data_IF_085582708677
#
_entry.id   IF_085582708677
#
_cell.length_a   1.000
_cell.length_b   1.000
_cell.length_c   1.000
_cell.angle_alpha   90.00
_cell.angle_beta   90.00
_cell.angle_gamma   90.00
#
_symmetry.space_group_name_H-M   'P 1'
#
loop_
_entity.id
_entity.type
_entity.pdbx_description
1 polymer ?
#
# COMPACT_ATOMS: atom_id res chain seq x y z
N UNK A 1 -12.51 -39.69 44.31
CA UNK A 1 -11.23 -38.34 43.88
C UNK A 1 -11.46 -38.50 42.51
N UNK A 2 -12.61 -37.98 41.70
CA UNK A 2 -13.34 -37.80 40.64
C UNK A 2 -13.96 -36.08 40.12
N UNK A 3 -13.25 -35.64 40.69
CA UNK A 3 -14.18 -33.85 40.72
C UNK A 3 -13.65 -33.08 40.81
N UNK A 4 -11.83 -33.29 40.17
CA UNK A 4 -10.86 -32.12 40.32
C UNK A 4 -10.54 -32.21 39.36
N UNK A 5 -10.91 -32.86 37.82
CA UNK A 5 -10.12 -33.11 36.61
C UNK A 5 -11.02 -31.95 35.25
N UNK A 6 -12.16 -31.67 36.20
CA UNK A 6 -12.72 -31.25 34.88
C UNK A 6 -12.94 -29.80 34.83
N UNK A 7 -12.15 -29.01 36.38
CA UNK A 7 -12.11 -27.43 35.70
C UNK A 7 -10.90 -27.03 34.98
N UNK A 8 -9.71 -28.48 34.77
CA UNK A 8 -8.51 -27.99 33.83
C UNK A 8 -8.85 -27.73 32.48
N UNK A 9 -9.90 -28.32 32.24
CA UNK A 9 -10.13 -28.19 30.82
C UNK A 9 -11.23 -27.22 29.82
N UNK A 10 -11.54 -26.32 31.12
CA UNK A 10 -12.41 -24.85 30.51
C UNK A 10 -11.24 -24.06 30.61
N UNK A 11 -9.84 -23.96 31.46
CA UNK A 11 -8.76 -22.80 31.29
C UNK A 11 -8.16 -22.78 30.01
N UNK A 12 -8.08 -23.64 29.06
CA UNK A 12 -7.40 -23.86 27.98
C UNK A 12 -7.65 -22.93 26.84
N UNK A 13 -9.29 -22.97 26.96
CA UNK A 13 -9.76 -22.16 26.23
C UNK A 13 -9.60 -20.58 26.20
N UNK A 14 -9.22 -20.08 27.22
CA UNK A 14 -9.29 -18.65 27.40
C UNK A 14 -7.56 -17.75 27.37
N UNK A 15 -6.64 -19.15 27.71
CA UNK A 15 -5.61 -18.95 27.94
C UNK A 15 -4.97 -18.81 25.81
N UNK A 16 -5.55 -19.52 25.30
CA UNK A 16 -5.40 -19.90 23.87
C UNK A 16 -6.14 -18.48 22.97
N UNK A 17 -6.91 -17.77 23.68
CA UNK A 17 -7.30 -16.44 23.49
C UNK A 17 -6.67 -15.56 23.46
N UNK A 18 -5.88 -15.25 24.91
CA UNK A 18 -5.16 -14.40 25.03
C UNK A 18 -3.82 -14.41 24.67
N UNK A 19 -3.15 -15.38 23.52
CA UNK A 19 -1.81 -15.26 22.53
C UNK A 19 -1.98 -15.00 21.14
N UNK A 20 -3.61 -15.11 20.44
CA UNK A 20 -4.08 -14.62 19.35
C UNK A 20 -3.97 -13.12 18.95
N UNK A 21 -4.42 -12.55 20.32
CA UNK A 21 -4.61 -11.25 19.91
C UNK A 21 -4.13 -9.79 20.74
N UNK A 22 -3.12 -10.06 21.00
CA UNK A 22 -2.38 -8.72 21.87
C UNK A 22 -1.91 -8.01 21.35
N UNK A 23 -1.87 -8.04 19.65
CA UNK A 23 -1.29 -6.44 19.26
C UNK A 23 -3.13 -6.01 18.30
N UNK A 24 -4.24 -6.54 18.68
CA UNK A 24 -5.45 -6.07 18.20
C UNK A 24 -6.34 -5.61 19.47
N UNK A 25 -6.16 -6.16 20.28
CA UNK A 25 -7.11 -5.95 21.51
C UNK A 25 -6.56 -5.15 22.64
N UNK A 26 -6.35 -4.19 22.74
CA UNK A 26 -6.28 -3.22 24.06
C UNK A 26 -7.50 -2.85 25.19
N UNK A 27 -7.28 -3.18 26.09
CA UNK A 27 -7.93 -2.61 26.85
C UNK A 27 -8.23 -1.34 27.83
N UNK A 28 -7.50 -0.60 27.29
CA UNK A 28 -7.22 0.78 27.91
C UNK A 28 -7.36 1.96 26.88
N UNK A 29 -7.62 3.14 27.30
CA UNK A 29 -7.45 4.17 26.45
C UNK A 29 -6.79 4.28 25.24
N UNK A 30 -6.87 4.20 24.21
CA UNK A 30 -5.81 4.88 23.19
C UNK A 30 -7.00 5.76 22.13
N UNK A 31 -6.99 6.98 22.30
CA UNK A 31 -7.26 7.98 21.55
C UNK A 31 -6.65 7.60 19.68
N UNK A 32 -7.17 7.30 18.72
CA UNK A 32 -7.27 7.25 17.58
C UNK A 32 -7.10 8.67 17.21
N UNK A 33 -5.54 9.27 17.53
CA UNK A 33 -5.00 10.65 16.71
C UNK A 33 -5.21 10.06 14.95
N UNK A 34 -5.35 10.93 14.31
CA UNK A 34 -5.21 11.25 12.92
C UNK A 34 -3.64 11.17 12.95
N UNK A 35 -2.87 9.89 12.34
CA UNK A 35 -1.61 10.50 11.96
C UNK A 35 -1.42 11.83 10.61
N UNK A 36 -2.56 11.33 10.46
CA UNK A 36 -2.29 12.70 8.66
C UNK A 36 -3.45 13.47 8.93
N UNK A 37 -2.76 14.91 8.72
CA UNK A 37 -3.44 16.26 9.11
C UNK A 37 -4.56 16.56 8.08
N UNK A 38 -3.51 15.95 7.02
CA UNK A 38 -4.18 16.37 5.20
C UNK A 38 -4.30 15.43 4.60
N UNK A 39 -5.74 15.34 4.31
CA UNK A 39 -5.83 14.17 3.59
C UNK A 39 -6.04 13.88 2.29
N UNK A 40 -6.43 15.50 1.50
CA UNK A 40 -6.75 15.57 0.00
C UNK A 40 -6.24 17.02 0.32
N UNK A 41 -5.61 17.03 -1.33
CA UNK A 41 -5.58 18.42 -2.08
C UNK A 41 -7.14 19.24 -2.14
N UNK A 42 -7.76 20.39 -1.47
CA UNK A 42 -9.19 20.96 -1.14
C UNK A 42 -9.18 21.59 -3.01
N UNK A 43 -8.27 21.80 -3.36
CA UNK A 43 -8.40 23.13 -5.28
C UNK A 43 -7.50 21.96 -5.94
N UNK A 44 -7.56 22.08 -7.36
CA UNK A 44 -7.27 21.20 -8.70
C UNK A 44 -5.71 21.18 -8.58
N UNK A 45 -5.14 20.32 -8.13
CA UNK A 45 -3.84 20.52 -8.47
C UNK A 45 -3.12 19.72 -9.62
N UNK A 46 -2.45 20.29 -10.86
CA UNK A 46 -1.70 20.02 -11.64
C UNK A 46 -0.76 18.58 -11.39
N UNK A 47 0.08 18.92 -10.37
CA UNK A 47 0.65 17.80 -9.74
C UNK A 47 1.04 17.29 -8.14
N UNK A 48 0.29 16.38 -8.10
CA UNK A 48 -0.08 15.72 -6.59
C UNK A 48 1.29 14.05 -6.57
N UNK A 49 1.78 14.72 -5.44
CA UNK A 49 2.88 13.16 -5.37
C UNK A 49 1.80 12.23 -3.46
N UNK A 50 2.22 11.36 -3.62
CA UNK A 50 1.28 10.54 -2.70
C UNK A 50 2.76 9.42 -1.92
N UNK A 51 2.85 8.94 -1.17
CA UNK A 51 3.34 8.28 -0.15
C UNK A 51 3.58 8.84 1.28
N UNK A 52 4.02 7.99 1.89
CA UNK A 52 4.52 8.17 3.44
C UNK A 52 4.95 9.50 3.81
N UNK A 53 5.72 10.02 3.09
CA UNK A 53 6.97 11.54 3.52
C UNK A 53 7.08 12.58 2.68
N UNK A 54 6.48 13.66 3.58
CA UNK A 54 6.86 14.53 2.96
C UNK A 54 8.44 14.73 2.05
N UNK A 55 9.20 14.39 3.09
CA UNK A 55 10.67 14.63 3.24
C UNK A 55 11.35 13.88 1.65
N UNK A 56 10.49 13.07 1.25
CA UNK A 56 10.73 12.07 0.02
C UNK A 56 10.04 12.75 -1.14
N UNK A 57 9.00 13.23 -1.42
CA UNK A 57 8.46 14.36 -2.02
C UNK A 57 9.18 15.69 -2.42
N UNK A 58 9.38 15.94 -1.73
CA UNK A 58 10.28 17.00 -2.14
C UNK A 58 12.27 16.91 -2.95
N UNK A 59 12.71 15.79 -1.97
CA UNK A 59 13.45 15.44 -2.81
C UNK A 59 13.20 14.54 -4.04
N UNK A 60 12.21 14.40 -4.69
CA UNK A 60 12.01 13.59 -5.88
C UNK A 60 11.66 15.05 -7.05
N UNK A 61 10.65 16.13 -6.37
CA UNK A 61 10.44 17.25 -6.88
C UNK A 61 12.12 18.08 -7.45
N UNK A 62 12.95 17.62 -6.32
CA UNK A 62 14.26 18.26 -7.07
C UNK A 62 15.33 17.18 -7.80
N UNK A 63 14.87 16.41 -7.47
CA UNK A 63 15.52 15.48 -9.12
C UNK A 63 14.68 15.72 -10.11
N UNK A 64 13.62 15.50 -10.18
CA UNK A 64 13.04 15.69 -11.76
C UNK A 64 13.62 16.78 -12.07
N UNK A 65 13.60 18.03 -11.16
CA UNK A 65 13.88 19.55 -11.50
C UNK A 65 14.94 19.73 -12.17
N UNK A 66 16.13 19.29 -11.46
CA UNK A 66 17.56 19.18 -12.39
C UNK A 66 17.29 18.17 -13.64
N UNK A 67 16.56 16.99 -13.44
CA UNK A 67 16.87 16.43 -14.57
C UNK A 67 16.12 16.85 -15.60
N UNK A 68 15.06 17.37 -15.26
CA UNK A 68 14.53 17.84 -16.81
C UNK A 68 14.83 19.50 -17.65
N UNK A 69 15.98 19.63 -17.02
CA UNK A 69 16.70 20.85 -17.26
C UNK A 69 17.58 20.52 -18.60
N UNK A 70 18.20 19.32 -18.77
CA UNK A 70 18.94 18.67 -19.50
C UNK A 70 18.29 17.44 -20.50
N UNK A 71 17.43 16.80 -19.66
CA UNK A 71 16.87 15.69 -20.69
C UNK A 71 15.25 16.23 -20.09
N UNK A 72 14.37 16.23 -21.50
CA UNK A 72 12.97 16.18 -21.03
C UNK A 72 12.29 14.80 -20.64
N UNK A 73 11.40 14.48 -19.70
CA UNK A 73 11.26 13.42 -19.22
C UNK A 73 9.38 13.24 -19.35
N UNK A 74 8.99 12.29 -19.66
CA UNK A 74 7.47 11.98 -20.06
C UNK A 74 6.81 11.74 -18.66
N UNK A 75 5.95 11.27 -18.46
CA UNK A 75 4.79 10.78 -17.49
C UNK A 75 5.13 9.44 -16.62
N UNK A 76 5.43 8.68 -17.89
CA UNK A 76 5.94 7.64 -17.61
C UNK A 76 7.69 6.96 -17.18
N UNK A 77 8.15 8.49 -17.58
CA UNK A 77 9.74 8.10 -17.54
C UNK A 77 9.32 8.61 -15.62
N UNK A 78 9.00 9.71 -15.52
CA UNK A 78 8.63 10.34 -13.44
C UNK A 78 7.99 9.31 -12.82
N UNK A 79 7.02 8.24 -13.62
CA UNK A 79 6.31 7.20 -12.89
C UNK A 79 7.91 6.28 -12.67
N UNK A 80 8.58 6.06 -13.38
CA UNK A 80 9.52 4.72 -12.93
C UNK A 80 10.76 5.66 -12.20
N UNK A 81 11.32 6.60 -12.13
CA UNK A 81 12.03 7.22 -11.52
C UNK A 81 11.72 7.58 -9.94
N UNK A 82 9.65 7.80 -9.56
CA UNK A 82 9.45 7.97 -8.31
C UNK A 82 9.38 6.19 -8.01
N UNK A 83 9.11 5.22 -8.37
CA UNK A 83 8.82 4.26 -7.83
C UNK A 83 10.60 3.49 -7.65
N UNK A 84 11.28 4.16 -8.24
CA UNK A 84 12.96 3.39 -8.24
C UNK A 84 13.17 4.51 -6.93
N UNK A 85 12.63 5.85 -6.65
CA UNK A 85 13.04 6.36 -5.21
C UNK A 85 12.24 6.05 -3.83
N UNK A 86 11.25 4.85 -4.23
CA UNK A 86 10.63 4.15 -3.19
C UNK A 86 11.20 2.81 -2.65
N UNK A 87 12.40 2.50 -3.59
CA UNK A 87 13.02 0.97 -3.07
C UNK A 87 13.91 2.16 -2.21
N UNK A 88 14.89 2.97 -1.89
CA UNK A 88 15.20 3.40 -0.96
C UNK A 88 14.72 4.00 0.27
N UNK A 89 13.24 4.40 0.06
CA UNK A 89 12.82 4.99 1.21
C UNK A 89 12.01 3.95 1.71
N UNK A 90 11.17 2.74 1.40
CA UNK A 90 10.61 1.79 1.74
C UNK A 90 11.27 0.46 1.70
N UNK A 91 12.72 0.18 1.51
CA UNK A 91 13.39 -1.25 1.20
C UNK A 91 13.25 -2.83 1.29
N UNK A 92 12.51 -2.49 2.55
CA UNK A 92 11.62 -3.39 3.69
C UNK A 92 10.35 -3.80 2.62
N UNK A 93 9.39 -2.74 1.84
CA UNK A 93 8.40 -3.35 1.12
C UNK A 93 8.56 -2.95 -0.28
N UNK A 94 9.39 -2.14 -0.84
CA UNK A 94 10.13 -1.82 -1.88
C UNK A 94 11.27 -2.65 -2.61
N UNK A 95 11.43 -3.57 -3.29
CA UNK A 95 12.79 -4.31 -3.84
C UNK A 95 12.72 -4.81 -4.85
N UNK A 96 13.76 -5.18 -5.51
CA UNK A 96 13.81 -5.70 -6.77
C UNK A 96 12.71 -7.17 -6.84
N UNK A 97 13.30 -7.41 -5.50
CA UNK A 97 12.06 -9.30 -5.55
C UNK A 97 10.19 -8.80 -5.10
N UNK A 98 9.69 -7.62 -4.74
CA UNK A 98 8.73 -7.38 -4.56
C UNK A 98 7.65 -7.15 -5.63
N UNK A 99 6.78 -7.72 -5.60
CA UNK A 99 5.13 -7.91 -6.61
C UNK A 99 4.71 -6.28 -6.10
N UNK A 100 4.47 -5.99 -7.92
CA UNK A 100 4.03 -4.36 -7.96
C UNK A 100 2.65 -4.78 -8.57
N UNK A 101 2.02 -3.64 -8.12
CA UNK A 101 0.88 -3.15 -8.72
C UNK A 101 0.36 -1.85 -9.17
N UNK A 102 0.13 -1.63 -10.32
CA UNK A 102 -0.36 -0.71 -10.79
C UNK A 102 -1.61 -0.34 -11.38
N UNK A 103 -2.48 0.87 -11.05
CA UNK A 103 -3.72 1.89 -11.87
C UNK A 103 -2.67 2.89 -12.41
N UNK A 104 -3.28 3.18 -13.89
CA UNK A 104 -2.33 4.07 -14.66
C UNK A 104 -3.45 4.81 -15.23
N UNK A 105 -3.73 5.55 -15.53
CA UNK A 105 -4.57 6.57 -15.93
C UNK A 105 -3.39 7.20 -16.80
N UNK A 106 -3.54 7.07 -18.49
CA UNK A 106 -2.67 7.42 -18.79
C UNK A 106 -3.16 7.89 -20.64
N UNK A 107 -3.00 9.02 -20.71
CA UNK A 107 -3.44 9.76 -22.11
C UNK A 107 -5.59 9.28 -22.08
N UNK A 108 -5.67 9.31 -20.89
CA UNK A 108 -7.32 8.89 -20.22
C UNK A 108 -7.72 7.64 -20.75
N UNK A 109 -6.86 6.96 -20.77
CA UNK A 109 -7.59 5.43 -20.83
C UNK A 109 -6.67 4.79 -19.38
N UNK A 110 -7.45 3.80 -18.80
CA UNK A 110 -7.52 3.39 -17.33
C UNK A 110 -6.46 1.99 -17.84
N UNK A 111 -5.44 1.75 -16.97
CA UNK A 111 -4.16 0.26 -17.50
C UNK A 111 -4.24 -0.32 -16.45
N UNK A 112 -4.47 -1.41 -15.62
CA UNK A 112 -3.91 -2.31 -14.34
C UNK A 112 -2.74 -3.16 -14.96
N UNK A 113 -2.20 -3.09 -14.16
CA UNK A 113 -1.08 -4.18 -14.51
C UNK A 113 -0.63 -4.95 -12.44
N UNK A 114 -0.56 -6.03 -12.49
CA UNK A 114 0.54 -6.46 -11.37
C UNK A 114 0.92 -7.63 -12.10
N UNK A 115 2.57 -7.55 -11.61
CA UNK A 115 3.66 -8.71 -11.70
C UNK A 115 4.58 -8.78 -10.47
N UNK A 116 4.36 -10.36 -10.65
CA UNK A 116 5.09 -10.85 -9.63
C UNK A 116 6.09 -12.75 -10.52
N UNK A 117 6.92 -13.36 -9.75
CA UNK A 117 7.39 -14.32 -10.02
C UNK A 117 7.00 -15.43 -8.71
N UNK A 118 6.95 -16.35 -9.64
CA UNK A 118 7.41 -17.72 -8.62
C UNK A 118 8.32 -17.64 -7.70
N UNK A 119 9.86 -17.57 -8.38
CA UNK A 119 10.92 -17.53 -8.14
C UNK A 119 11.24 -15.99 -7.24
N UNK A 120 11.95 -16.46 -6.15
CA UNK A 120 12.45 -15.86 -5.42
C UNK A 120 13.60 -14.76 -5.65
N UNK A 121 14.41 -15.10 -6.65
CA UNK A 121 15.72 -14.29 -6.73
C UNK A 121 14.88 -13.39 -7.84
N UNK A 122 13.91 -13.19 -8.43
CA UNK A 122 13.32 -12.64 -9.52
C UNK A 122 13.21 -11.26 -9.28
N UNK A 123 13.08 -10.54 -10.27
CA UNK A 123 13.03 -9.26 -10.10
C UNK A 123 11.47 -8.19 -10.44
N UNK A 124 10.78 -9.03 -9.96
CA UNK A 124 8.82 -8.25 -10.88
C UNK A 124 9.34 -6.95 -10.59
N UNK A 125 9.61 -6.05 -9.77
CA UNK A 125 9.28 -4.83 -9.69
C UNK A 125 10.15 -3.99 -10.75
N UNK A 126 11.76 -4.61 -11.51
CA UNK A 126 12.31 -3.77 -12.22
C UNK A 126 11.35 -4.64 -13.55
N UNK A 127 11.01 -5.68 -13.56
CA UNK A 127 10.30 -6.41 -14.77
C UNK A 127 8.95 -5.42 -15.35
N UNK A 128 8.50 -4.57 -14.35
CA UNK A 128 6.82 -4.06 -14.61
C UNK A 128 7.98 -2.59 -15.15
N UNK A 129 8.67 -2.20 -14.10
CA UNK A 129 9.08 -0.90 -14.91
C UNK A 129 9.59 -0.81 -16.21
N UNK A 130 10.76 -2.03 -16.31
CA UNK A 130 10.79 -2.02 -17.96
C UNK A 130 9.70 -2.33 -18.61
N UNK A 131 8.51 -2.68 -18.68
CA UNK A 131 7.34 -3.69 -19.27
C UNK A 131 7.16 -2.12 -19.44
N UNK A 132 6.08 -1.07 -18.98
CA UNK A 132 5.61 -0.05 -18.89
C UNK A 132 6.43 1.54 -20.02
N UNK A 133 8.24 1.06 -19.71
CA UNK A 133 8.90 2.11 -20.57
C UNK A 133 8.66 1.47 -21.80
N UNK A 134 8.73 0.65 -21.86
CA UNK A 134 8.47 -0.12 -23.70
C UNK A 134 7.22 -0.46 -24.14
N UNK A 135 5.82 -0.70 -23.46
CA UNK A 135 4.34 -0.61 -23.69
C UNK A 135 4.35 0.76 -23.77
N UNK A 136 4.50 1.84 -23.35
CA UNK A 136 4.38 3.30 -23.52
C UNK A 136 5.81 4.10 -24.42
N UNK A 137 6.47 3.65 -25.13
CA UNK A 137 7.40 3.68 -25.97
C UNK A 137 8.37 4.97 -25.22
N UNK A 138 8.35 5.15 -24.44
CA UNK A 138 10.00 5.92 -23.65
C UNK A 138 10.93 6.45 -24.51
N UNK A 139 11.32 7.21 -24.27
CA UNK A 139 12.75 7.51 -25.13
C UNK A 139 14.16 6.99 -24.08
N UNK A 140 13.66 6.63 -22.50
CA UNK A 140 14.58 6.28 -21.70
C UNK A 140 14.51 4.90 -21.40
N UNK A 141 15.36 3.96 -21.24
CA UNK A 141 15.61 2.92 -20.62
C UNK A 141 15.17 2.95 -19.66
N UNK A 142 15.25 1.36 -18.81
CA UNK A 142 15.56 1.45 -16.88
C UNK A 142 16.67 1.83 -16.46
N UNK A 143 18.24 1.31 -17.00
CA UNK A 143 19.38 1.63 -16.90
C UNK A 143 19.61 3.29 -17.18
N UNK A 144 18.91 3.63 -18.57
CA UNK A 144 19.22 5.58 -18.90
C UNK A 144 18.27 6.23 -17.35
N UNK A 145 17.25 5.96 -16.58
CA UNK A 145 16.77 6.35 -15.94
C UNK A 145 16.85 5.93 -14.30
N UNK A 146 17.70 4.85 -14.24
CA UNK A 146 18.79 4.81 -13.33
C UNK A 146 20.01 5.56 -13.20
N UNK A 147 20.70 5.51 -13.88
CA UNK A 147 21.80 6.46 -14.04
C UNK A 147 21.10 7.93 -13.93
N UNK A 148 20.35 8.56 -14.48
CA UNK A 148 20.30 9.82 -14.00
C UNK A 148 19.71 9.90 -12.48
N UNK A 149 18.73 9.07 -12.02
CA UNK A 149 18.68 8.90 -10.40
C UNK A 149 19.90 8.72 -9.80
N UNK A 150 20.56 8.28 -10.10
CA UNK A 150 22.02 7.81 -9.81
C UNK A 150 23.03 9.09 -9.34
N UNK A 151 23.45 9.84 -10.84
CA UNK A 151 24.10 10.86 -10.59
C UNK A 151 23.33 12.34 -10.30
N UNK A 152 22.01 12.36 -9.95
CA UNK A 152 21.29 13.38 -9.60
C UNK A 152 20.83 13.51 -8.49
N UNK A 153 20.83 12.13 -7.53
CA UNK A 153 20.05 12.07 -6.32
C UNK A 153 21.41 12.66 -5.39
N UNK A 154 20.82 13.98 -4.88
CA UNK A 154 21.93 14.70 -3.91
C UNK A 154 21.78 14.24 -2.52
N UNK A 155 20.32 14.22 -2.05
CA UNK A 155 19.95 14.77 -0.57
C UNK A 155 19.37 12.80 -0.32
N UNK A 156 20.11 12.68 1.30
CA UNK A 156 20.03 11.69 1.98
C UNK A 156 17.85 11.80 2.11
N UNK A 157 17.19 10.54 1.63
CA UNK A 157 16.05 10.58 2.42
C UNK A 157 15.92 10.51 3.65
N UNK A 158 14.44 10.38 4.43
CA UNK A 158 15.12 10.25 6.03
C UNK A 158 14.05 9.02 5.91
N UNK A 159 14.05 8.12 7.01
CA UNK A 159 13.55 6.77 7.69
C UNK A 159 12.44 7.45 8.27
N UNK A 160 11.21 6.78 7.64
CA UNK A 160 9.91 6.93 7.79
C UNK A 160 9.37 6.40 9.18
N UNK A 161 8.05 6.53 9.57
CA UNK A 161 7.12 5.60 10.40
C UNK A 161 7.44 4.00 10.29
N UNK A 162 6.68 3.48 9.28
CA UNK A 162 7.01 1.95 8.62
C UNK A 162 8.28 1.33 8.13
N UNK A 163 8.81 2.25 8.10
CA UNK A 163 10.55 1.96 8.23
C UNK A 163 11.37 1.36 9.63
N UNK A 164 10.89 2.70 9.83
CA UNK A 164 11.22 2.64 11.84
C UNK A 164 10.28 0.61 12.66
N UNK A 165 9.29 1.05 12.55
CA UNK A 165 8.65 0.07 13.25
C UNK A 165 9.32 -1.37 12.63
N UNK A 166 9.61 -1.18 10.89
CA UNK A 166 9.90 -2.52 10.66
C UNK A 166 11.03 -2.90 11.40
N UNK A 167 12.31 -1.57 11.74
CA UNK A 167 13.78 -1.96 11.76
C UNK A 167 13.39 -2.70 13.64
N UNK A 168 12.60 -1.94 14.63
CA UNK A 168 12.42 -2.25 16.22
C UNK A 168 12.16 -3.60 15.48
N UNK A 169 10.78 -3.91 14.75
CA UNK A 169 10.63 -5.71 15.04
C UNK A 169 11.61 -6.76 14.81
N UNK A 170 12.80 -5.92 13.60
CA UNK A 170 13.29 -6.79 13.28
C UNK A 170 14.76 -6.75 13.60
N UNK A 171 15.02 -6.37 15.16
CA UNK A 171 16.31 -5.70 15.56
C UNK A 171 17.57 -6.98 15.61
N UNK A 172 16.81 -8.35 16.46
CA UNK A 172 17.58 -8.77 16.52
C UNK A 172 18.42 -9.42 15.12
N UNK A 173 17.19 -10.17 14.39
CA UNK A 173 17.78 -10.16 12.83
C UNK A 173 18.85 -9.77 12.34
N UNK A 174 19.18 -8.61 12.56
CA UNK A 174 19.26 -7.41 12.03
C UNK A 174 20.82 -7.05 12.27
N UNK A 175 20.97 -7.07 13.79
CA UNK A 175 22.12 -7.01 14.42
C UNK A 175 23.14 -8.43 13.96
N UNK A 176 22.66 -9.12 13.81
CA UNK A 176 23.66 -10.38 13.02
C UNK A 176 23.71 -10.51 12.04
N UNK A 177 22.88 -9.50 10.74
CA UNK A 177 23.15 -9.34 9.53
C UNK A 177 25.05 -8.81 9.05
N UNK A 178 25.79 -9.18 8.68
CA UNK A 178 27.20 -8.25 8.05
C UNK A 178 26.67 -7.29 7.31
N UNK A 179 25.73 -7.10 6.42
CA UNK A 179 25.31 -5.81 5.37
C UNK A 179 24.52 -4.84 6.46
N UNK A 180 23.58 -5.64 6.35
CA UNK A 180 22.21 -4.75 6.92
C UNK A 180 22.58 -4.35 8.30
N UNK A 181 23.48 -4.71 9.09
CA UNK A 181 23.62 -4.21 10.74
C UNK A 181 24.41 -2.77 10.70
N UNK A 182 25.47 -2.81 9.76
CA UNK A 182 26.12 -1.71 8.95
C UNK A 182 25.53 -0.60 8.73
N UNK A 183 24.13 -0.67 7.94
CA UNK A 183 22.99 0.25 7.15
C UNK A 183 22.17 0.68 8.24
N UNK A 184 21.48 -0.57 8.91
CA UNK A 184 20.53 0.09 9.46
C UNK A 184 20.54 -0.08 11.37
N UNK A 185 21.76 -0.30 11.36
CA UNK A 185 22.41 0.00 13.56
C UNK A 185 23.00 0.36 14.01
N UNK A 186 23.28 1.97 14.86
CA UNK A 186 24.00 2.40 15.40
C UNK A 186 24.40 1.79 16.54
N UNK A 187 25.15 1.61 16.54
CA UNK A 187 25.60 0.27 18.54
C UNK A 187 24.41 -0.25 18.95
N UNK A 188 23.64 -0.49 19.30
CA UNK A 188 22.83 -1.65 19.72
C UNK A 188 21.49 -0.99 19.26
N UNK A 189 21.10 -0.24 18.76
CA UNK A 189 20.43 0.69 18.22
C UNK A 189 19.69 0.56 16.93
N UNK A 190 18.66 0.38 16.25
CA UNK A 190 18.20 0.85 15.17
C UNK A 190 17.55 2.25 14.67
N UNK A 191 17.76 2.44 13.34
CA UNK A 191 17.72 3.53 12.34
C UNK A 191 16.30 4.28 13.23
N UNK A 192 15.69 5.45 13.76
CA UNK A 192 14.72 5.80 13.80
C UNK A 192 14.11 7.01 12.91
N UNK A 193 12.90 7.29 12.96
CA UNK A 193 11.85 8.11 12.62
C UNK A 193 13.21 9.35 12.42
N UNK A 194 12.83 10.00 11.34
CA UNK A 194 13.74 11.46 10.58
C UNK A 194 15.39 11.25 10.98
N UNK A 195 16.07 10.13 10.81
CA UNK A 195 17.05 10.10 10.65
C UNK A 195 17.73 9.96 9.09
N UNK A 196 18.46 9.70 8.71
CA UNK A 196 19.51 9.86 7.40
C UNK A 196 19.52 8.46 7.11
N UNK A 197 18.20 7.80 5.97
CA UNK A 197 18.95 6.78 4.99
C UNK A 197 19.74 7.08 4.26
N UNK A 198 21.04 5.70 3.83
CA UNK A 198 21.97 6.10 3.22
C UNK A 198 21.45 6.01 2.06
N UNK A 199 21.98 6.66 1.08
CA UNK A 199 21.78 6.17 -0.50
C UNK A 199 22.17 5.12 -1.30
N UNK A 200 21.03 4.66 -1.64
CA UNK A 200 21.00 3.79 -2.68
C UNK A 200 21.54 4.01 -4.03
N UNK A 201 22.60 3.11 -4.57
CA UNK A 201 22.53 3.47 -5.73
C UNK A 201 21.93 2.27 -6.58
N UNK A 202 21.03 2.64 -7.40
CA UNK A 202 20.22 1.88 -8.48
C UNK A 202 20.55 1.42 -9.66
N UNK A 203 21.81 1.88 -10.06
CA UNK A 203 21.81 1.44 -11.19
C UNK A 203 22.65 -0.04 -11.05
N UNK A 204 23.69 -0.39 -10.12
CA UNK A 204 23.78 -1.61 -9.85
C UNK A 204 23.36 -2.90 -9.74
N UNK A 205 21.62 -2.46 -8.95
CA UNK A 205 20.55 -3.30 -8.79
C UNK A 205 20.12 -3.49 -10.16
N UNK A 206 19.91 -2.53 -11.03
CA UNK A 206 19.29 -2.90 -12.24
C UNK A 206 19.82 -3.49 -13.29
N UNK A 207 21.41 -3.38 -13.53
CA UNK A 207 22.44 -4.06 -14.03
C UNK A 207 22.84 -5.54 -13.50
N UNK A 208 22.52 -5.95 -12.52
CA UNK A 208 21.82 -7.16 -11.65
C UNK A 208 20.94 -7.48 -12.16
N UNK A 209 19.66 -7.34 -12.21
CA UNK A 209 18.39 -7.66 -13.03
C UNK A 209 18.64 -8.01 -14.16
N UNK A 210 19.29 -7.17 -14.87
CA UNK A 210 19.34 -7.51 -16.44
C UNK A 210 20.10 -8.18 -16.84
N UNK A 211 21.05 -8.48 -16.29
CA UNK A 211 21.99 -9.91 -16.11
C UNK A 211 21.18 -11.28 -15.71
N UNK A 212 20.18 -11.25 -14.79
CA UNK A 212 19.94 -12.45 -14.51
C UNK A 212 18.55 -12.64 -14.82
N UNK A 213 17.55 -11.86 -15.60
CA UNK A 213 16.71 -11.35 -15.96
C UNK A 213 16.13 -12.70 -17.40
N UNK A 214 14.89 -13.91 -17.02
CA UNK A 214 14.42 -14.58 -17.97
C UNK A 214 12.52 -13.93 -18.13
N UNK A 215 12.66 -13.81 -18.95
CA UNK A 215 10.91 -13.00 -19.40
C UNK A 215 9.95 -14.52 -19.04
N UNK A 216 10.23 -15.68 -18.55
CA UNK A 216 9.50 -16.52 -18.80
C UNK A 216 9.03 -16.49 -17.12
N UNK A 217 9.96 -16.39 -16.26
CA UNK A 217 9.53 -16.29 -14.91
C UNK A 217 8.24 -15.38 -14.61
N UNK A 218 8.82 -14.53 -15.29
CA UNK A 218 7.31 -12.71 -14.87
C UNK A 218 6.07 -13.44 -15.21
N UNK A 219 5.12 -12.90 -14.49
CA UNK A 219 3.56 -13.07 -14.93
C UNK A 219 3.18 -11.59 -14.38
N UNK A 220 2.56 -11.24 -15.59
CA UNK A 220 1.83 -10.21 -15.77
C UNK A 220 0.26 -10.15 -15.86
N UNK A 221 -0.49 -9.93 -14.72
CA UNK A 221 -1.75 -9.59 -14.62
C UNK A 221 -2.48 -8.56 -15.37
N UNK A 222 -3.47 -7.92 -15.97
CA UNK A 222 -3.80 -6.65 -16.41
C UNK A 222 -5.31 -6.96 -16.23
N UNK A 223 -5.87 -8.43 -16.09
CA UNK A 223 -7.45 -7.74 -15.82
C UNK A 223 -7.60 -7.59 -14.90
N UNK A 224 -9.47 -7.12 -14.39
CA UNK A 224 -10.10 -6.74 -13.15
C UNK A 224 -11.24 -7.39 -13.24
N UNK A 225 -11.80 -8.29 -12.54
CA UNK A 225 -12.73 -8.47 -12.30
C UNK A 225 -13.79 -7.69 -11.99
N UNK A 226 -15.02 -7.85 -12.95
CA UNK A 226 -16.37 -6.87 -13.27
C UNK A 226 -16.89 -7.38 -12.07
N UNK A 227 -17.46 -6.65 -11.08
CA UNK A 227 -18.77 -6.38 -10.25
C UNK A 227 -19.95 -6.07 -10.54
N UNK A 228 -21.03 -6.64 -10.78
CA UNK A 228 -22.30 -6.00 -11.74
C UNK A 228 -23.49 -6.00 -10.53
N UNK A 229 -23.32 -4.80 -9.56
CA UNK A 229 -24.60 -5.28 -8.58
C UNK A 229 -25.67 -3.68 -8.98
N UNK A 230 -24.67 -3.06 -9.66
CA UNK A 230 -25.66 -1.36 -9.59
C UNK A 230 -25.58 -1.65 -11.44
N UNK A 231 -26.70 -0.85 -12.06
CA UNK A 231 -26.52 -0.61 -13.20
C UNK A 231 -25.90 0.30 -14.04
N UNK A 232 -25.53 1.56 -12.87
CA UNK A 232 -24.97 2.48 -13.71
C UNK A 232 -23.46 2.51 -12.83
N UNK A 233 -22.94 2.13 -11.51
CA UNK A 233 -21.85 2.20 -11.13
C UNK A 233 -21.42 0.54 -10.65
N UNK A 234 -19.91 0.60 -11.51
CA UNK A 234 -19.58 -0.72 -11.98
C UNK A 234 -18.38 -1.22 -11.90
N UNK A 235 -17.47 -1.68 -10.58
CA UNK A 235 -16.63 -2.18 -10.19
C UNK A 235 -15.85 -2.93 -10.57
N UNK A 236 -14.27 -2.59 -10.89
CA UNK A 236 -13.36 -3.35 -11.54
C UNK A 236 -11.85 -3.40 -10.60
N UNK A 237 -12.07 -5.05 -9.92
CA UNK A 237 -10.93 -5.05 -8.28
C UNK A 237 -10.06 -6.20 -9.33
N UNK A 238 -8.95 -6.53 -8.52
CA UNK A 238 -8.06 -7.36 -8.54
C UNK A 238 -8.33 -8.43 -8.07
N UNK A 239 -9.84 -8.58 -7.17
CA UNK A 239 -10.48 -9.90 -6.39
C UNK A 239 -11.81 -9.56 -7.28
N UNK A 240 -12.49 -10.90 -7.01
CA UNK A 240 -13.91 -11.09 -6.82
C UNK A 240 -14.64 -10.51 -6.02
N UNK A 241 -15.24 -9.65 -5.84
CA UNK A 241 -16.53 -9.25 -5.12
C UNK A 241 -17.70 -9.88 -5.19
N UNK A 242 -18.06 -10.66 -5.99
CA UNK A 242 -18.88 -11.68 -5.63
C UNK A 242 -19.40 -13.10 -4.87
N UNK A 243 -17.82 -13.02 -4.00
CA UNK A 243 -17.46 -13.78 -2.93
C UNK A 243 -18.24 -13.01 -1.66
N UNK A 244 -17.96 -11.52 -1.32
CA UNK A 244 -18.13 -11.23 -0.60
C UNK A 244 -20.11 -10.92 -0.44
N UNK A 245 -20.30 -10.81 -1.62
CA UNK A 245 -22.50 -10.92 -1.25
C UNK A 245 -22.70 -12.32 -0.73
N UNK A 246 -21.95 -13.16 -1.75
CA UNK A 246 -21.93 -14.39 -0.85
C UNK A 246 -22.08 -15.04 0.52
N UNK A 247 -21.49 -13.82 0.77
CA UNK A 247 -20.47 -14.05 2.59
C UNK A 247 -19.49 -14.48 2.46
N UNK A 248 -18.67 -15.04 1.41
CA UNK A 248 -17.51 -16.00 1.52
C UNK A 248 -15.76 -14.73 1.83
N UNK A 249 -15.51 -14.63 3.10
CA UNK A 249 -14.78 -14.27 3.10
C UNK A 249 -13.07 -15.03 3.13
N UNK A 250 -12.07 -14.31 2.47
CA UNK A 250 -10.96 -14.72 2.28
C UNK A 250 -10.23 -13.98 3.45
N UNK A 251 -10.10 -14.38 4.78
CA UNK A 251 -9.28 -14.45 5.54
C UNK A 251 -7.95 -14.81 5.59
N UNK A 252 -6.77 -13.53 5.43
CA UNK A 252 -5.58 -14.33 5.11
C UNK A 252 -4.77 -14.77 6.93
N UNK A 253 -3.76 -15.62 6.85
CA UNK A 253 -3.53 -15.84 8.15
C UNK A 253 -2.59 -14.71 8.84
N UNK A 254 -1.68 -13.61 7.56
CA UNK A 254 -0.66 -12.61 8.05
C UNK A 254 -1.53 -11.48 7.36
N UNK A 255 -1.37 -10.58 7.98
CA UNK A 255 -1.34 -8.88 7.50
C UNK A 255 -0.86 -8.93 6.06
N UNK A 256 -1.83 -8.70 4.99
CA UNK A 256 -1.36 -7.28 3.65
C UNK A 256 -0.96 -6.65 4.12
N UNK A 257 -0.03 -6.33 4.32
CA UNK A 257 0.91 -5.50 4.27
C UNK A 257 1.82 -4.48 3.20
N UNK A 258 1.78 -3.41 2.72
CA UNK A 258 2.25 -3.08 1.43
C UNK A 258 2.51 -1.35 1.22
N UNK A 259 3.69 -0.96 0.79
CA UNK A 259 4.35 0.68 0.21
C UNK A 259 2.92 1.31 -0.79
N UNK A 260 2.53 1.82 -0.40
CA UNK A 260 1.98 2.58 -1.34
C UNK A 260 2.19 3.91 -1.86
N UNK A 261 2.28 4.40 -3.12
CA UNK A 261 2.58 5.86 -3.40
C UNK A 261 1.99 5.63 -4.92
N UNK A 262 2.03 7.16 -5.26
CA UNK A 262 1.49 7.73 -6.76
C UNK A 262 1.71 9.00 -6.97
N UNK A 263 1.54 9.84 -8.37
CA UNK A 263 1.54 10.67 -9.18
C UNK A 263 0.13 10.87 -9.95
N UNK A 264 0.32 12.28 -10.06
CA UNK A 264 -0.71 13.03 -10.85
C UNK A 264 0.10 14.19 -11.64
N UNK A 265 -0.26 14.27 -12.59
CA UNK A 265 0.96 15.22 -13.29
C UNK A 265 0.01 15.40 -14.64
N UNK A 266 -0.96 16.99 -14.53
CA UNK A 266 -2.11 17.08 -14.98
C UNK A 266 -2.87 16.02 -14.93
N UNK A 267 -3.41 15.20 -16.46
CA UNK A 267 -4.42 14.36 -16.95
C UNK A 267 -3.93 13.24 -15.91
N UNK A 268 -2.76 12.53 -16.45
CA UNK A 268 -1.96 11.51 -16.38
C UNK A 268 -1.82 10.91 -14.83
N UNK A 269 -2.37 10.44 -14.16
CA UNK A 269 -2.43 9.60 -12.72
C UNK A 269 -1.88 8.25 -12.31
N UNK A 270 -1.02 8.14 -11.72
CA UNK A 270 -0.77 6.78 -11.50
C UNK A 270 -0.85 6.36 -9.89
N UNK A 271 -1.38 4.59 -9.30
CA UNK A 271 -1.19 4.91 -8.19
C UNK A 271 -0.68 3.25 -8.06
N UNK A 272 0.43 3.31 -7.41
CA UNK A 272 1.50 1.92 -7.56
C UNK A 272 1.30 1.31 -5.60
N UNK A 273 1.28 -0.16 -5.67
CA UNK A 273 1.33 -0.61 -4.41
C UNK A 273 2.49 -1.93 -4.72
N UNK A 274 3.39 -1.73 -3.94
CA UNK A 274 4.19 -2.83 -3.65
C UNK A 274 4.52 -4.11 -2.68
N UNK A 275 4.59 -4.84 -2.65
CA UNK A 275 4.26 -5.93 -1.62
C UNK A 275 4.93 -6.96 -1.78
N UNK A 276 6.00 -7.58 -0.24
CA UNK A 276 6.87 -8.62 -0.27
C UNK A 276 7.03 -9.14 1.17
N UNK A 277 7.13 -10.78 0.94
CA UNK A 277 7.65 -11.39 1.83
C UNK A 277 8.40 -11.49 2.37
N UNK A 278 9.20 -11.09 3.57
CA UNK A 278 10.67 -11.81 4.12
C UNK A 278 10.66 -13.18 4.49
N UNK A 279 10.86 -13.98 4.39
CA UNK A 279 11.21 -15.12 5.04
C UNK A 279 12.07 -15.04 6.24
N UNK A 280 13.17 -14.28 5.44
CA UNK A 280 14.81 -13.99 6.51
C UNK A 280 15.02 -12.71 6.14
N UNK A 281 15.60 -12.22 6.60
CA UNK A 281 16.55 -10.70 6.50
C UNK A 281 17.59 -11.30 5.67
N UNK A 282 17.71 -10.93 4.68
CA UNK A 282 18.92 -10.85 3.60
C UNK A 282 19.07 -9.68 2.71
N UNK A 283 20.09 -9.61 2.26
CA UNK A 283 20.25 -8.40 1.23
C UNK A 283 20.25 -8.60 -0.17
N UNK A 284 19.17 -8.30 -0.91
CA UNK A 284 19.62 -8.47 -2.58
C UNK A 284 20.79 -7.65 -2.83
N UNK A 285 21.57 -8.69 -4.03
CA UNK A 285 22.89 -7.98 -4.45
C UNK A 285 23.81 -7.42 -3.09
N UNK A 286 24.02 -7.64 -2.29
CA UNK A 286 24.80 -7.49 -1.35
C UNK A 286 24.57 -5.56 -0.88
N UNK A 287 23.37 -5.59 -1.03
CA UNK A 287 23.12 -3.87 -1.07
C UNK A 287 22.13 -3.12 0.63
N UNK A 288 21.93 -2.43 0.84
CA UNK A 288 20.86 -2.19 1.69
C UNK A 288 18.99 -2.56 1.30
N UNK A 289 19.28 -3.30 0.27
CA UNK A 289 18.14 -3.31 -0.41
C UNK A 289 17.18 -4.89 0.57
N UNK A 290 15.93 -5.47 1.24
CA UNK A 290 15.65 -6.24 1.49
C UNK A 290 15.20 -7.61 0.48
N UNK A 291 15.87 -9.01 0.38
CA UNK A 291 15.72 -9.87 -0.51
C UNK A 291 14.44 -10.44 -0.08
N UNK A 292 13.62 -10.60 -0.98
CA UNK A 292 12.05 -10.90 -0.59
C UNK A 292 11.96 -11.91 -1.62
N UNK A 293 9.92 -12.14 -1.35
CA UNK A 293 9.22 -13.31 -2.35
C UNK A 293 8.02 -11.91 -2.68
N UNK A 294 8.15 -11.96 -3.69
CA UNK A 294 6.57 -11.33 -4.71
C UNK A 294 5.74 -12.76 -4.39
N UNK A 295 5.75 -13.93 -3.88
CA UNK A 295 4.69 -14.83 -3.99
C UNK A 295 4.00 -14.44 -2.81
N UNK A 296 3.46 -13.21 -2.35
CA UNK A 296 2.53 -12.62 -1.51
C UNK A 296 0.75 -12.54 -1.36
N UNK A 297 0.25 -12.73 -1.05
CA UNK A 297 -1.11 -12.20 -1.67
C UNK A 297 -1.36 -10.21 -2.10
N UNK A 298 -2.09 -10.02 -2.88
CA UNK A 298 -2.13 -8.96 -3.29
C UNK A 298 -2.69 -7.93 -2.31
N UNK A 299 -2.49 -6.98 -2.38
CA UNK A 299 -3.42 -5.49 -1.98
C UNK A 299 -4.41 -5.86 -2.86
N UNK A 300 -5.79 -5.29 -2.04
CA UNK A 300 -7.32 -5.48 -2.99
C UNK A 300 -7.03 -3.48 -3.93
N UNK A 301 -7.46 -3.73 -4.72
CA UNK A 301 -7.55 -2.79 -6.11
C UNK A 301 -8.52 -2.26 -6.70
N UNK A 302 -9.59 -1.40 -6.70
CA UNK A 302 -10.58 -1.55 -7.40
C UNK A 302 -10.65 -0.18 -8.35
N UNK A 303 -10.95 -0.37 -9.35
CA UNK A 303 -11.49 0.86 -10.65
C UNK A 303 -13.03 0.95 -10.54
N UNK A 304 -14.06 1.99 -9.87
CA UNK A 304 -14.81 1.99 -10.07
C UNK A 304 -14.92 3.17 -11.05
N UNK A 305 -16.42 2.30 -12.10
CA UNK A 305 -16.67 3.02 -13.19
C UNK A 305 -18.34 3.06 -13.23
N UNK A 306 -18.28 5.02 -13.17
CA UNK A 306 -19.86 5.26 -13.46
C UNK A 306 -19.92 5.59 -15.12
N UNK A 307 -20.96 4.91 -15.87
CA UNK A 307 -21.71 4.42 -16.88
C UNK A 307 -22.08 6.29 -17.28
N UNK A 308 -22.56 6.84 -16.35
CA UNK A 308 -23.53 8.17 -16.15
C UNK A 308 -22.53 9.14 -16.73
N UNK A 309 -21.39 8.84 -15.55
CA UNK A 309 -20.52 10.02 -15.32
C UNK A 309 -18.98 9.55 -15.91
N UNK A 310 -18.98 9.43 -17.16
CA UNK A 310 -18.14 8.77 -18.05
C UNK A 310 -16.73 9.86 -17.59
N UNK A 311 -16.54 10.88 -16.93
CA UNK A 311 -15.24 11.36 -16.75
C UNK A 311 -15.14 11.29 -15.10
N UNK A 312 -15.96 10.52 -14.36
CA UNK A 312 -15.89 10.27 -13.29
C UNK A 312 -15.07 9.38 -13.25
N UNK A 313 -13.86 9.58 -12.08
CA UNK A 313 -12.56 7.89 -11.90
C UNK A 313 -13.09 8.17 -10.61
N UNK A 314 -12.80 6.89 -9.83
CA UNK A 314 -12.62 6.58 -8.52
C UNK A 314 -11.98 5.65 -8.13
N UNK A 315 -10.80 5.53 -7.83
CA UNK A 315 -9.91 4.42 -7.45
C UNK A 315 -9.69 3.96 -5.80
N UNK A 316 -9.69 2.96 -5.15
CA UNK A 316 -9.48 2.67 -3.82
C UNK A 316 -8.45 1.74 -4.29
N UNK A 317 -7.35 1.69 -2.90
CA UNK A 317 -6.73 0.52 -2.54
C UNK A 317 -6.71 0.19 -1.41
N UNK A 318 -6.98 -1.11 -0.87
CA UNK A 318 -6.84 -0.92 0.97
C UNK A 318 -5.54 -2.35 0.89
N UNK A 319 -5.26 -2.43 1.97
CA UNK A 319 -3.96 -3.07 2.82
C UNK A 319 -4.12 -2.87 4.38
N UNK A 320 -2.83 -3.22 4.46
CA UNK A 320 -2.76 -3.66 6.00
C UNK A 320 -3.67 -4.57 6.89
N UNK A 321 -4.54 -5.11 5.79
CA UNK A 321 -5.72 -5.78 6.25
C UNK A 321 -5.59 -7.64 6.19
N UNK A 322 -6.31 -8.50 7.25
CA UNK A 322 -6.25 -9.83 7.08
C UNK A 322 -7.06 -10.26 5.62
N UNK A 323 -7.94 -8.81 5.60
CA UNK A 323 -8.92 -9.09 4.38
C UNK A 323 -9.13 -7.52 3.87
N UNK A 324 -8.60 -7.39 2.83
CA UNK A 324 -8.48 -5.98 2.26
C UNK A 324 -9.73 -5.70 1.36
N UNK A 325 -10.14 -6.91 1.16
CA UNK A 325 -11.08 -6.95 -0.06
C UNK A 325 -12.77 -6.65 0.08
N UNK A 326 -12.96 -7.16 1.63
CA UNK A 326 -13.76 -7.07 2.17
C UNK A 326 -14.23 -5.54 2.43
N UNK A 327 -12.87 -4.91 2.80
CA UNK A 327 -12.73 -3.52 2.87
C UNK A 327 -13.64 -2.37 1.89
N UNK A 328 -13.20 -2.59 0.52
CA UNK A 328 -13.36 -2.22 -0.14
C UNK A 328 -15.26 -2.90 -0.86
N UNK A 329 -15.42 -3.77 -1.14
CA UNK A 329 -17.20 -3.77 -0.54
C UNK A 329 -17.89 -3.36 0.78
N UNK A 330 -17.20 -3.52 1.48
CA UNK A 330 -18.37 -2.86 2.60
C UNK A 330 -18.11 -0.95 2.06
N UNK A 331 -17.30 -0.72 1.21
CA UNK A 331 -17.11 1.20 0.60
C UNK A 331 -18.64 1.50 0.20
N UNK A 332 -18.25 0.33 -0.90
CA UNK A 332 -19.86 0.18 -2.07
C UNK A 332 -20.64 -0.52 -1.29
N UNK A 333 -21.41 -0.93 -0.70
CA UNK A 333 -22.36 -1.77 0.27
C UNK A 333 -22.87 0.32 1.02
N UNK A 334 -22.22 0.66 1.38
CA UNK A 334 -22.21 1.94 1.90
C UNK A 334 -22.55 3.57 1.32
N UNK A 335 -22.41 3.06 -0.31
CA UNK A 335 -23.05 4.24 -0.57
C UNK A 335 -21.85 4.63 -1.28
N UNK A 336 -21.12 4.53 -1.62
CA UNK A 336 -20.05 4.76 -2.26
C UNK A 336 -20.48 5.42 -3.90
N UNK A 337 -21.33 4.41 -4.55
CA UNK A 337 -21.83 5.67 -5.89
C UNK A 337 -22.51 6.23 -5.69
N UNK A 338 -22.84 7.24 -4.52
CA UNK A 338 -23.73 8.33 -4.16
C UNK A 338 -22.51 9.18 -3.85
N UNK A 339 -21.28 9.04 -4.08
CA UNK A 339 -20.19 9.87 -3.29
C UNK A 339 -20.08 11.07 -4.76
N UNK A 340 -19.96 12.52 -4.87
CA UNK A 340 -19.97 12.94 -5.37
C UNK A 340 -18.71 14.09 -5.27
N UNK A 341 -18.18 14.23 -4.17
CA UNK A 341 -16.60 15.28 -4.01
C UNK A 341 -15.74 14.61 -3.40
N UNK A 342 -14.72 15.11 -3.01
CA UNK A 342 -13.58 14.48 -2.33
C UNK A 342 -13.67 14.62 -1.03
N UNK A 343 -14.40 15.47 -0.78
CA UNK A 343 -14.92 15.59 0.68
C UNK A 343 -15.96 14.97 1.24
N UNK A 344 -16.75 14.19 0.51
CA UNK A 344 -17.71 13.44 1.00
C UNK A 344 -17.04 12.08 0.70
N UNK A 345 -16.21 11.81 0.11
CA UNK A 345 -15.53 10.75 0.11
C UNK A 345 -14.49 10.38 1.37
N UNK A 346 -13.15 11.59 2.25
CA UNK A 346 -13.33 11.59 3.09
C UNK A 346 -13.75 11.43 4.05
N UNK A 347 -14.93 12.02 4.26
CA UNK A 347 -16.04 11.70 5.35
C UNK A 347 -16.08 10.07 5.32
N UNK A 348 -16.39 9.21 4.32
CA UNK A 348 -16.89 7.86 4.12
C UNK A 348 -15.79 7.52 4.67
N UNK A 349 -14.82 7.71 4.30
CA UNK A 349 -13.13 6.91 4.55
C UNK A 349 -12.43 7.13 6.00
N UNK A 350 -13.13 8.23 6.68
CA UNK A 350 -13.12 8.30 8.19
C UNK A 350 -14.03 7.83 8.85
N UNK A 351 -14.97 6.89 8.66
CA UNK A 351 -16.12 6.04 9.04
C UNK A 351 -15.42 4.67 9.75
N UNK A 352 -15.86 4.46 10.65
CA UNK A 352 -15.40 3.25 11.45
C UNK A 352 -15.55 1.78 10.55
N UNK A 353 -14.05 1.18 10.39
CA UNK A 353 -14.50 -0.07 9.28
C UNK A 353 -14.72 -1.18 10.43
N UNK A 354 -15.29 -2.39 9.89
CA UNK A 354 -15.18 -3.46 9.91
C UNK A 354 -15.07 -4.69 9.19
N UNK A 355 -14.47 -6.02 9.80
CA UNK A 355 -13.93 -7.13 9.30
C UNK A 355 -15.20 -8.59 9.76
N UNK A 356 -15.83 -9.19 8.95
CA UNK A 356 -16.47 -10.33 9.58
C UNK A 356 -15.37 -11.52 8.98
N UNK A 357 -15.23 -12.43 10.26
CA UNK A 357 -14.65 -13.54 10.47
C UNK A 357 -15.59 -14.64 10.73
N UNK A 358 -15.44 -15.81 10.25
CA UNK A 358 -16.32 -16.87 9.81
C UNK A 358 -15.41 -18.19 10.23
N UNK A 359 -15.96 -18.85 11.08
CA UNK A 359 -16.14 -20.29 11.59
C UNK A 359 -15.49 -19.79 12.88
N UNK A 360 -15.81 -19.42 14.57
CA UNK A 360 -16.98 -18.65 14.47
C UNK A 360 -17.47 -17.40 14.12
N UNK A 361 -18.78 -17.32 13.00
CA UNK A 361 -18.99 -15.47 12.63
C UNK A 361 -18.29 -14.49 14.24
N UNK A 362 -17.88 -13.80 13.69
CA UNK A 362 -17.20 -12.65 14.80
C UNK A 362 -17.26 -11.11 14.21
N UNK A 363 -17.83 -10.63 14.53
CA UNK A 363 -17.50 -9.02 13.95
C UNK A 363 -16.04 -8.16 14.80
N UNK A 364 -15.17 -7.87 13.99
CA UNK A 364 -13.95 -7.38 14.37
C UNK A 364 -14.61 -5.72 13.66
N UNK A 365 -14.28 -4.56 14.81
CA UNK A 365 -15.08 -3.34 13.81
C UNK A 365 -13.79 -2.07 14.91
N UNK A 366 -13.90 -0.67 14.49
CA UNK A 366 -13.18 0.33 14.64
C UNK A 366 -13.95 1.06 15.57
N UNK A 367 -14.21 0.55 17.11
CA UNK A 367 -15.56 0.82 17.95
C UNK A 367 -15.27 2.51 18.28
N UNK A 368 -13.80 3.12 18.27
CA UNK A 368 -13.41 4.23 18.97
C UNK A 368 -13.88 5.41 17.46
N UNK A 369 -14.04 4.73 16.68
CA UNK A 369 -14.29 6.12 15.60
C UNK A 369 -16.17 5.71 15.01
N UNK A 370 -16.95 4.70 16.04
CA UNK A 370 -18.12 4.33 15.69
C UNK A 370 -19.24 5.45 16.78
N UNK A 371 -20.49 5.85 16.42
CA UNK A 371 -21.08 6.56 17.92
C UNK A 371 -21.98 5.70 18.17
N UNK A 372 -22.41 5.83 19.45
CA UNK A 372 -22.65 4.81 20.46
C UNK A 372 -24.01 4.09 19.90
N UNK A 373 -24.89 5.06 18.70
CA UNK A 373 -26.33 4.64 17.91
C UNK A 373 -25.82 3.27 17.18
N UNK A 374 -24.12 3.01 16.45
CA UNK A 374 -23.95 2.06 15.70
C UNK A 374 -23.26 1.01 16.34
N UNK A 375 -23.10 1.05 17.52
CA UNK A 375 -22.35 0.03 18.65
C UNK A 375 -23.69 -0.43 18.99
N UNK A 376 -24.87 0.41 19.35
CA UNK A 376 -25.83 -0.10 19.48
C UNK A 376 -26.53 -1.25 18.64
N UNK A 377 -26.44 -0.72 17.55
CA UNK A 377 -27.27 -1.56 16.15
C UNK A 377 -26.01 -2.90 15.67
N UNK A 378 -25.26 -2.73 16.13
CA UNK A 378 -24.16 -3.72 15.86
C UNK A 378 -23.91 -5.02 17.04
N UNK A 379 -24.03 -4.26 18.17
CA UNK A 379 -24.90 -5.72 19.54
C UNK A 379 -26.06 -5.77 19.12
N UNK A 380 -26.67 -5.36 18.29
CA UNK A 380 -27.94 -6.23 17.85
C UNK A 380 -27.74 -7.36 17.04
N UNK A 381 -26.91 -7.73 16.22
CA UNK A 381 -26.58 -8.42 15.36
C UNK A 381 -26.27 -10.23 16.11
N UNK A 382 -25.94 -10.17 17.43
CA UNK A 382 -26.22 -11.72 18.63
C UNK A 382 -24.85 -12.31 17.87
N UNK A 383 -23.32 -11.89 17.31
CA UNK A 383 -22.50 -12.19 17.43
C UNK A 383 -21.59 -11.35 18.03
N UNK A 384 -20.50 -11.92 18.23
CA UNK A 384 -19.25 -11.23 19.16
C UNK A 384 -18.29 -10.48 18.81
N UNK A 385 -18.29 -9.21 19.33
CA UNK A 385 -17.90 -8.13 18.76
C UNK A 385 -16.58 -8.06 19.56
N UNK A 386 -15.34 -7.38 18.57
CA UNK A 386 -14.37 -7.41 18.72
C UNK A 386 -13.54 -5.97 18.27
N UNK A 387 -13.30 -5.18 19.28
CA UNK A 387 -12.70 -3.65 18.75
C UNK A 387 -11.13 -3.62 18.68
N UNK A 388 -10.63 -3.26 17.23
CA UNK A 388 -9.83 -3.11 16.57
C UNK A 388 -9.09 -1.21 16.85
N UNK A 389 -8.10 -1.25 17.02
CA UNK A 389 -7.70 -0.23 16.54
C UNK A 389 -7.76 0.56 15.18
N UNK A 390 -7.02 -0.33 14.61
CA UNK A 390 -7.31 0.30 12.92
C UNK A 390 -7.47 -1.18 12.19
N UNK A 391 -8.35 -1.45 11.49
CA UNK A 391 -8.34 -2.76 10.83
C UNK A 391 -7.80 -2.72 8.95
N UNK A 392 -7.43 -1.57 8.63
CA UNK A 392 -6.20 -1.40 7.92
C UNK A 392 -6.21 -0.31 7.14
N UNK A 393 -5.91 -0.07 5.99
CA UNK A 393 -5.41 1.41 5.37
C UNK A 393 -6.27 1.47 3.99
N UNK A 394 -7.05 2.37 3.69
CA UNK A 394 -7.53 2.88 2.37
C UNK A 394 -6.89 4.00 1.54
N UNK A 395 -6.42 3.89 0.65
CA UNK A 395 -6.06 5.18 -0.12
C UNK A 395 -7.13 5.13 -0.94
N UNK A 396 -7.59 6.60 -1.86
CA UNK A 396 -8.06 5.94 -3.30
C UNK A 396 -7.42 7.48 -3.73
N UNK A 397 -7.73 7.48 -5.35
CA UNK A 397 -7.87 8.63 -6.43
C UNK A 397 -9.27 9.15 -6.58
N UNK A 398 -9.63 10.18 -6.74
CA UNK A 398 -10.97 10.66 -7.24
C UNK A 398 -10.68 11.94 -8.11
N UNK A 399 -11.50 11.67 -9.09
CA UNK A 399 -11.79 12.74 -10.44
C UNK A 399 -13.34 12.99 -10.64
N UNK A 400 -13.68 13.89 -11.15
CA UNK A 400 -14.98 14.69 -11.62
C UNK A 400 -14.47 15.96 -12.34
N UNK A 401 -15.37 16.66 -12.93
CA UNK A 401 -15.13 17.74 -13.63
C UNK A 401 -14.39 18.80 -12.91
N UNK A 402 -14.78 19.27 -11.64
CA UNK A 402 -14.31 20.27 -10.59
C UNK A 402 -13.16 19.60 -9.54
N UNK A 403 -13.28 18.55 -9.61
CA UNK A 403 -11.99 18.37 -8.73
C UNK A 403 -11.23 17.08 -8.71
N UNK A 404 -10.10 16.41 -8.65
CA UNK A 404 -9.02 15.77 -9.14
C UNK A 404 -7.86 15.90 -8.11
N UNK A 405 -7.84 14.75 -7.38
CA UNK A 405 -7.18 14.61 -6.24
C UNK A 405 -6.62 12.74 -5.17
N UNK A 406 -5.73 12.88 -4.78
CA UNK A 406 -5.42 11.89 -4.09
C UNK A 406 -6.47 11.82 -2.91
N UNK A 407 -6.85 10.42 -2.47
CA UNK A 407 -7.21 10.67 -0.52
C UNK A 407 -6.28 9.67 0.09
N UNK A 408 -5.67 10.22 1.41
CA UNK A 408 -5.05 9.40 2.42
C UNK A 408 -5.64 8.73 3.36
N UNK A 409 -5.83 7.96 4.20
CA UNK A 409 -6.02 7.69 5.13
C UNK A 409 -5.96 7.83 6.61
N UNK A 410 -6.56 8.97 7.22
CA UNK A 410 -6.09 9.60 8.80
C UNK A 410 -5.68 8.56 9.15
N UNK A 411 -5.96 7.48 9.19
CA UNK A 411 -5.38 6.49 10.16
C UNK A 411 -3.63 5.97 10.39
N UNK A 412 -3.24 6.17 9.07
CA UNK A 412 -1.81 5.44 8.95
C UNK A 412 -1.08 7.41 8.09
N UNK A 413 0.17 6.98 8.61
CA UNK A 413 1.18 8.12 8.23
C UNK A 413 1.17 8.33 6.82
N UNK A 414 0.80 9.36 6.28
CA UNK A 414 0.86 9.28 4.84
C UNK A 414 1.18 11.01 4.65
N UNK A 415 1.67 11.35 3.21
CA UNK A 415 1.82 12.39 3.15
C UNK A 415 1.41 13.06 1.33
N UNK A 416 0.52 14.14 1.22
CA UNK A 416 0.55 14.39 -0.15
C UNK A 416 1.07 16.11 -0.53
N UNK A 417 1.49 15.54 -1.61
CA UNK A 417 2.02 16.65 -1.91
C UNK A 417 0.92 17.99 -2.56
N UNK A 418 0.46 18.88 -1.73
CA UNK A 418 -0.13 20.10 -2.59
C UNK A 418 0.39 21.34 -2.83
N UNK A 419 0.27 22.05 -3.71
CA UNK A 419 0.72 23.52 -3.96
C UNK A 419 0.22 24.06 -4.39
N UNK A 420 -0.39 25.43 -3.55
CA UNK A 420 -0.94 26.58 -3.98
C UNK A 420 -0.23 27.08 -5.07
N UNK A 421 -0.79 27.23 -5.91
CA UNK A 421 -0.80 28.08 -7.53
C UNK A 421 0.16 29.20 -7.12
#
# INVERSE_FOLDING_TARGET
MSKLFLFVLLSSCALLIDTYEKDTLTEKDISPIDKTEQTYCPIIQNKILINESKNSQDVFEKLISKVSVKKPLSFIDKVVLWSLLQINLRPDQNSPTSKLQFALNYNQKEYYFNVFSSDKEDAPYFYLLEHLLKTFKSRHSLSSLATLYDNHMQRSLLVTEGLEEFLIQNKKELATHPILSKIYMRGDETLKRNERLPKLEILPLVRFYLKKKNPKNYQVKQFLFKFQDQASFVPHCNFDMGLYENSIFLISKDYITSNLFGMKDHENTFFAVSSQKLDKLTSYASSMVFEGSSSVRSASICLFKNRLKKDNRLWMVSTASRDPGQHLYHYLEYGLNEVNSIKELDTMMKFSRHLFLKNPVRLVFEAKRSDQKQIQELLKLDIPLYNAKSLGRVWGFFQNQTESSFILDARRAGAISCKSN
#
